data_IF_652369115453
#
_entry.id   IF_652369115453
#
_cell.length_a   1.000
_cell.length_b   1.000
_cell.length_c   1.000
_cell.angle_alpha   90.00
_cell.angle_beta   90.00
_cell.angle_gamma   90.00
#
_symmetry.space_group_name_H-M   'P 1'
#
loop_
_entity.id
_entity.type
_entity.pdbx_description
1 polymer ?
#
# COMPACT_ATOMS: atom_id res chain seq x y z
N UNK A 1 -8.10 29.94 -20.70
CA UNK A 1 -7.46 29.14 -19.43
C UNK A 1 -8.31 27.80 -19.75
N UNK A 2 -9.34 27.50 -20.02
CA UNK A 2 -10.24 26.17 -20.30
C UNK A 2 -9.42 25.06 -21.11
N UNK A 3 -8.86 25.66 -21.92
CA UNK A 3 -8.04 24.44 -22.91
C UNK A 3 -6.61 23.41 -21.72
N UNK A 4 -6.34 24.37 -21.09
CA UNK A 4 -5.47 23.58 -20.15
C UNK A 4 -5.91 22.44 -19.17
N UNK A 5 -7.37 22.26 -18.95
CA UNK A 5 -7.87 21.77 -18.34
C UNK A 5 -8.13 20.23 -18.60
N UNK A 6 -8.17 20.34 -20.16
CA UNK A 6 -9.00 19.31 -21.19
C UNK A 6 -7.48 18.64 -21.82
N UNK A 7 -6.43 19.16 -21.90
CA UNK A 7 -4.91 18.54 -21.91
C UNK A 7 -5.17 17.22 -20.88
N UNK A 8 -5.26 17.71 -19.53
CA UNK A 8 -5.48 16.80 -18.67
C UNK A 8 -6.07 15.56 -18.90
N UNK A 9 -6.90 15.29 -19.61
CA UNK A 9 -8.04 14.84 -19.63
C UNK A 9 -7.20 13.01 -20.68
N UNK A 10 -6.46 13.81 -20.86
CA UNK A 10 -5.65 12.69 -22.10
C UNK A 10 -4.38 12.08 -21.66
N UNK A 11 -3.72 12.75 -20.68
CA UNK A 11 -3.07 12.51 -20.12
C UNK A 11 -2.99 11.32 -18.92
N UNK A 12 -3.11 9.93 -19.47
CA UNK A 12 -2.94 8.60 -18.81
C UNK A 12 -1.46 8.74 -18.16
N UNK A 13 -1.80 9.65 -16.84
CA UNK A 13 -0.73 9.53 -15.64
C UNK A 13 -0.73 8.40 -14.86
N UNK A 14 -0.89 7.39 -15.36
CA UNK A 14 -1.27 6.00 -14.66
C UNK A 14 -0.27 5.20 -14.62
N UNK A 15 0.59 5.42 -13.42
CA UNK A 15 2.19 4.99 -13.41
C UNK A 15 1.55 3.49 -13.41
N UNK A 16 2.06 2.58 -13.86
CA UNK A 16 1.71 0.97 -14.08
C UNK A 16 2.01 0.53 -12.77
N UNK A 17 1.03 0.08 -11.96
CA UNK A 17 1.71 -0.48 -11.00
C UNK A 17 2.59 -1.88 -11.30
N UNK A 18 3.18 -1.80 -11.95
CA UNK A 18 4.40 -2.76 -12.23
C UNK A 18 5.50 -2.50 -11.54
N UNK A 19 5.75 -1.08 -10.97
CA UNK A 19 7.00 -0.64 -9.80
C UNK A 19 7.24 -1.19 -8.62
N UNK A 20 5.58 -1.47 -7.82
CA UNK A 20 5.60 -1.96 -6.84
C UNK A 20 4.63 -3.71 -6.72
N UNK A 21 5.27 -4.37 -7.65
CA UNK A 21 4.91 -5.56 -7.67
C UNK A 21 5.57 -6.31 -6.55
N UNK A 22 4.23 -6.73 -5.45
CA UNK A 22 4.35 -7.53 -4.36
C UNK A 22 5.07 -9.06 -4.79
N UNK A 23 6.21 -9.68 -5.19
CA UNK A 23 6.44 -10.64 -4.96
C UNK A 23 7.87 -11.30 -4.52
N UNK A 24 8.18 -12.46 -4.71
CA UNK A 24 9.62 -13.33 -3.76
C UNK A 24 10.78 -11.85 -3.52
N UNK A 25 10.89 -11.61 -4.87
CA UNK A 25 12.08 -11.03 -5.08
C UNK A 25 12.35 -9.59 -4.01
N UNK A 26 10.64 -8.79 -4.27
CA UNK A 26 10.66 -7.12 -3.85
C UNK A 26 10.37 -7.37 -2.02
N UNK A 27 10.00 -8.94 -1.78
CA UNK A 27 10.03 -9.22 -0.27
C UNK A 27 11.43 -9.30 0.35
N UNK A 28 12.49 -9.89 -0.73
CA UNK A 28 13.65 -10.30 0.05
C UNK A 28 14.22 -8.54 0.00
N UNK A 29 14.50 -7.96 -1.32
CA UNK A 29 14.91 -6.51 -1.21
C UNK A 29 14.34 -5.84 0.23
N UNK A 30 12.92 -5.86 0.35
CA UNK A 30 12.48 -5.20 1.69
C UNK A 30 12.82 -5.76 2.86
N UNK A 31 13.27 -7.09 2.72
CA UNK A 31 14.00 -7.73 3.51
C UNK A 31 15.21 -7.35 4.44
N UNK A 32 16.28 -6.60 3.33
CA UNK A 32 17.51 -6.52 2.81
C UNK A 32 17.80 -4.65 3.68
N UNK A 33 17.11 -4.04 3.06
CA UNK A 33 16.22 -2.58 3.18
C UNK A 33 16.36 -2.69 4.70
N UNK A 34 15.21 -3.33 5.35
CA UNK A 34 14.37 -3.19 7.19
C UNK A 34 15.87 -4.33 7.70
N UNK A 35 16.50 -4.50 7.80
CA UNK A 35 17.86 -5.40 8.43
C UNK A 35 18.30 -4.57 9.47
N UNK A 36 18.08 -3.06 9.27
CA UNK A 36 18.69 -1.83 10.17
C UNK A 36 17.91 -1.97 11.30
N UNK A 37 16.61 -2.02 11.03
CA UNK A 37 15.27 -1.60 12.04
C UNK A 37 15.35 -3.26 12.72
N UNK A 38 15.65 -4.21 12.07
CA UNK A 38 15.54 -5.57 12.36
C UNK A 38 16.42 -5.95 13.68
N UNK A 39 17.99 -5.23 13.90
CA UNK A 39 19.13 -6.04 14.12
C UNK A 39 18.59 -4.90 15.68
N UNK A 40 18.59 -5.96 16.98
CA UNK A 40 18.65 -6.02 18.28
C UNK A 40 20.44 -6.16 19.04
N UNK A 41 21.41 -6.66 18.36
CA UNK A 41 22.04 -7.12 19.24
C UNK A 41 23.67 -5.85 18.91
N UNK A 42 22.87 -4.69 17.73
CA UNK A 42 24.21 -3.84 17.84
C UNK A 42 23.58 -2.61 18.74
N UNK A 43 24.30 -1.86 19.52
CA UNK A 43 23.83 -0.71 20.43
C UNK A 43 23.91 0.16 19.60
N UNK A 44 22.53 1.08 19.64
CA UNK A 44 22.87 2.52 18.45
C UNK A 44 22.38 3.32 19.13
N UNK A 45 23.47 4.09 19.94
CA UNK A 45 22.70 5.19 21.12
C UNK A 45 22.72 6.32 20.22
N UNK A 46 23.25 6.34 18.87
CA UNK A 46 23.02 7.49 17.89
C UNK A 46 21.91 8.29 17.77
N UNK A 47 21.39 9.35 17.64
CA UNK A 47 20.27 9.79 17.21
C UNK A 47 20.07 9.83 16.02
N UNK A 48 21.06 9.88 15.06
CA UNK A 48 21.15 9.40 13.48
C UNK A 48 20.51 7.46 13.62
N UNK A 49 20.81 6.89 14.08
CA UNK A 49 20.99 5.34 14.13
C UNK A 49 19.63 5.10 14.72
N UNK A 50 19.00 5.52 15.67
CA UNK A 50 17.58 5.82 15.75
C UNK A 50 16.62 6.51 14.94
N UNK A 51 16.91 7.73 14.31
CA UNK A 51 16.24 7.90 12.91
C UNK A 51 16.22 7.17 11.99
N UNK A 52 17.47 6.20 11.50
CA UNK A 52 17.78 5.46 10.45
C UNK A 52 17.32 4.39 11.03
N UNK A 53 16.72 3.41 11.69
CA UNK A 53 15.47 2.81 12.22
C UNK A 53 14.84 2.72 12.22
N UNK A 54 13.73 4.07 13.05
CA UNK A 54 12.43 5.04 12.54
C UNK A 54 12.45 4.97 10.96
N UNK A 55 13.21 5.33 10.03
CA UNK A 55 12.68 5.88 8.95
C UNK A 55 12.79 4.32 7.94
N UNK A 56 13.53 3.47 8.57
CA UNK A 56 13.05 2.20 8.03
C UNK A 56 12.09 0.73 8.07
N UNK A 57 11.85 1.30 9.66
CA UNK A 57 10.37 1.12 9.78
C UNK A 57 9.15 1.74 9.21
N UNK A 58 9.65 3.42 9.18
CA UNK A 58 8.20 3.78 8.27
C UNK A 58 8.09 3.53 6.76
N UNK A 59 9.56 3.32 6.52
CA UNK A 59 9.94 2.35 4.65
C UNK A 59 8.84 1.24 4.61
N UNK A 60 9.12 0.82 5.43
CA UNK A 60 8.40 -0.80 4.98
C UNK A 60 6.79 -0.44 5.43
N UNK A 61 6.26 0.41 6.17
CA UNK A 61 4.91 0.38 6.57
C UNK A 61 4.49 1.27 5.07
N UNK A 62 5.06 2.03 4.27
CA UNK A 62 4.68 2.84 3.40
C UNK A 62 4.54 1.50 2.12
N UNK A 63 5.93 0.96 1.96
CA UNK A 63 6.02 -0.52 1.19
C UNK A 63 4.68 -1.24 1.21
N UNK A 64 4.32 -1.64 2.46
CA UNK A 64 3.45 -2.42 2.47
C UNK A 64 2.15 -1.68 1.80
N UNK A 65 1.78 -0.69 1.98
CA UNK A 65 0.31 0.32 1.82
C UNK A 65 0.14 -0.35 -0.23
N UNK A 66 1.51 0.08 -0.30
CA UNK A 66 2.25 0.44 -2.11
C UNK A 66 1.78 -1.24 -2.39
N UNK A 67 2.06 -2.29 -1.97
CA UNK A 67 1.69 -3.29 -2.59
C UNK A 67 0.20 -3.41 -2.43
N UNK A 68 -0.37 -3.31 -2.22
CA UNK A 68 -1.52 -3.57 -1.85
C UNK A 68 -2.84 -4.04 -3.74
N UNK A 69 -2.21 -2.99 -4.51
CA UNK A 69 -2.54 -3.03 -5.85
C UNK A 69 -2.50 -4.03 -6.48
N UNK A 70 -0.82 -5.07 -6.04
CA UNK A 70 -0.37 -5.74 -6.80
C UNK A 70 -0.88 -7.32 -6.07
N UNK A 71 -1.48 -7.31 -4.86
CA UNK A 71 -1.96 -8.58 -4.32
C UNK A 71 -3.42 -8.32 -5.25
N UNK A 72 -3.97 -7.90 -5.95
CA UNK A 72 -5.37 -7.93 -6.77
C UNK A 72 -5.16 -8.59 -8.11
N UNK A 73 -3.84 -8.55 -8.51
CA UNK A 73 -3.50 -9.13 -9.54
C UNK A 73 -3.07 -10.57 -9.85
N UNK A 74 -2.31 -10.41 -8.81
CA UNK A 74 -1.83 -12.29 -8.26
C UNK A 74 -3.25 -13.11 -8.29
N UNK A 75 -2.43 -14.60 -8.56
CA UNK A 75 -3.10 -15.97 -7.81
C UNK A 75 -3.49 -16.10 -6.57
N UNK A 76 -4.35 -16.93 -6.40
CA UNK A 76 -4.79 -16.53 -5.10
C UNK A 76 -3.66 -17.30 -3.99
N UNK A 77 -2.78 -19.09 -4.51
CA UNK A 77 -1.75 -19.07 -4.26
C UNK A 77 -0.54 -17.88 -4.01
N UNK A 78 -0.18 -17.60 -4.73
CA UNK A 78 0.87 -16.39 -4.60
C UNK A 78 0.21 -15.28 -3.66
N UNK A 79 -0.83 -15.00 -3.64
CA UNK A 79 -1.10 -13.59 -2.93
C UNK A 79 -1.17 -14.45 -1.38
N UNK A 80 -1.43 -15.93 -0.95
CA UNK A 80 -0.98 -16.06 -0.03
C UNK A 80 0.48 -16.20 0.67
N UNK A 81 1.07 -16.42 0.07
CA UNK A 81 2.61 -16.95 0.33
C UNK A 81 3.34 -15.65 0.16
N UNK A 82 3.12 -14.75 -0.46
CA UNK A 82 3.32 -13.40 -0.59
C UNK A 82 2.75 -12.69 0.79
N UNK A 83 1.62 -12.95 1.11
CA UNK A 83 1.09 -12.33 2.15
C UNK A 83 1.60 -12.76 4.03
N UNK A 84 1.87 -14.16 3.39
CA UNK A 84 2.53 -14.50 4.75
C UNK A 84 4.00 -14.06 5.29
N UNK A 85 4.89 -14.23 4.16
CA UNK A 85 6.42 -13.56 3.44
C UNK A 85 6.26 -12.14 4.39
N UNK A 86 5.16 -11.40 3.97
CA UNK A 86 5.30 -9.95 4.50
C UNK A 86 4.82 -10.10 5.87
N UNK A 87 3.95 -10.79 6.58
CA UNK A 87 2.98 -10.68 8.07
C UNK A 87 4.56 -11.36 8.78
N UNK A 88 5.48 -11.75 8.45
CA UNK A 88 6.52 -12.53 9.05
C UNK A 88 7.45 -11.55 9.11
N UNK A 89 8.00 -10.68 8.40
CA UNK A 89 8.86 -9.16 8.65
C UNK A 89 7.73 -8.80 9.34
N UNK A 90 6.94 -8.25 9.12
CA UNK A 90 5.96 -7.70 10.12
C UNK A 90 5.87 -8.12 11.63
N UNK A 91 5.10 -9.02 11.89
CA UNK A 91 5.68 -9.65 13.06
C UNK A 91 7.28 -9.25 14.03
N UNK A 92 7.99 -9.93 13.02
CA UNK A 92 9.35 -9.94 13.52
C UNK A 92 9.74 -8.73 13.90
N UNK A 93 9.51 -7.91 12.79
CA UNK A 93 9.45 -5.98 13.50
C UNK A 93 9.08 -5.71 14.90
N UNK A 94 7.70 -6.50 14.67
CA UNK A 94 6.69 -5.79 16.44
C UNK A 94 7.50 -6.67 17.77
N UNK A 95 7.95 -8.10 17.53
CA UNK A 95 8.84 -8.64 18.19
C UNK A 95 9.72 -7.81 18.68
N UNK A 96 11.07 -7.76 18.32
CA UNK A 96 11.61 -6.61 18.28
C UNK A 96 11.71 -4.95 18.91
N UNK A 97 10.59 -4.96 18.48
CA UNK A 97 10.45 -3.50 19.91
C UNK A 97 10.16 -3.82 20.72
N UNK A 98 9.59 -4.92 21.19
CA UNK A 98 8.38 -5.46 22.11
C UNK A 98 10.07 -6.01 22.88
N UNK A 99 10.89 -6.32 22.73
CA UNK A 99 12.11 -6.66 22.92
C UNK A 99 12.38 -5.39 23.45
N UNK A 100 12.78 -4.36 22.64
CA UNK A 100 13.39 -3.00 22.85
C UNK A 100 12.98 -2.19 23.73
N UNK A 101 11.64 -2.10 24.21
CA UNK A 101 10.58 -1.54 25.26
C UNK A 101 10.26 -1.94 26.53
N UNK A 102 10.68 -3.63 26.33
CA UNK A 102 11.06 -4.61 27.82
C UNK A 102 12.33 -4.24 28.33
N UNK A 103 13.52 -4.29 27.75
CA UNK A 103 15.13 -3.80 28.02
C UNK A 103 15.28 -2.55 28.84
N UNK A 104 14.53 -1.79 28.48
CA UNK A 104 14.21 0.06 28.68
C UNK A 104 15.50 0.23 28.18
N UNK A 105 15.77 0.03 26.74
CA UNK A 105 17.30 0.25 25.94
C UNK A 105 16.76 1.73 25.79
N UNK A 106 15.14 1.80 25.07
CA UNK A 106 14.90 2.73 23.80
C UNK A 106 13.55 3.59 24.63
N UNK A 107 14.02 4.94 24.70
CA UNK A 107 12.77 5.68 25.47
C UNK A 107 12.21 6.23 24.19
N UNK A 108 11.77 5.68 22.95
CA UNK A 108 11.23 6.55 21.42
C UNK A 108 9.70 5.97 21.58
N UNK A 109 8.83 6.62 22.10
CA UNK A 109 7.52 6.29 22.47
C UNK A 109 7.43 6.24 20.26
N UNK A 110 7.72 7.11 19.81
CA UNK A 110 7.33 7.37 18.28
C UNK A 110 7.68 5.87 17.27
N UNK A 111 8.92 4.86 17.83
CA UNK A 111 8.80 3.60 17.22
C UNK A 111 7.92 3.12 17.63
N UNK A 112 7.53 3.13 18.88
CA UNK A 112 6.14 2.02 19.44
C UNK A 112 4.99 2.49 18.46
N UNK A 113 4.97 3.96 18.34
CA UNK A 113 3.74 4.26 17.48
C UNK A 113 3.85 3.33 15.91
N UNK A 114 5.11 3.98 15.08
CA UNK A 114 5.05 3.75 14.16
C UNK A 114 5.08 2.18 13.56
N UNK A 115 5.14 1.21 15.04
CA UNK A 115 4.97 -0.66 14.65
C UNK A 115 3.53 -0.60 14.22
N UNK A 116 2.87 0.31 15.74
CA UNK A 116 1.32 -0.02 16.06
C UNK A 116 0.48 0.15 14.40
N UNK A 117 1.23 1.77 13.82
CA UNK A 117 0.54 1.71 12.41
C UNK A 117 1.25 0.66 11.22
N UNK A 118 1.88 0.03 11.19
CA UNK A 118 2.35 -0.91 10.48
C UNK A 118 1.67 -2.00 10.53
N UNK A 119 1.42 -2.40 11.94
CA UNK A 119 0.45 -3.82 11.95
C UNK A 119 -1.07 -2.82 11.96
N UNK A 120 -1.39 -2.30 11.87
CA UNK A 120 -2.90 -1.53 11.56
C UNK A 120 -2.85 -1.92 9.84
N UNK A 121 -1.63 -1.33 9.27
CA UNK A 121 -1.78 -1.33 8.07
C UNK A 121 -1.76 -2.68 7.11
N UNK A 122 -0.68 -3.76 7.84
CA UNK A 122 -1.32 -4.71 7.65
C UNK A 122 -2.37 -5.60 7.71
N UNK A 123 -3.11 -5.71 8.97
CA UNK A 123 -4.36 -6.05 8.91
C UNK A 123 -5.36 -5.71 8.24
N UNK A 124 -5.19 -3.95 7.59
CA UNK A 124 -6.13 -3.68 6.16
C UNK A 124 -6.07 -4.24 5.33
N UNK A 125 -4.32 -4.27 4.73
CA UNK A 125 -4.10 -5.09 3.58
C UNK A 125 -4.52 -6.68 3.71
N UNK A 126 -4.45 -7.11 4.73
CA UNK A 126 -4.74 -9.06 4.77
C UNK A 126 -6.40 -8.47 4.64
N UNK A 127 -7.12 -8.05 4.88
CA UNK A 127 -8.47 -7.86 5.01
C UNK A 127 -8.87 -7.86 3.31
N UNK A 128 -8.37 -6.73 2.99
CA UNK A 128 -8.78 -6.43 1.66
C UNK A 128 -8.28 -7.42 0.48
N UNK A 129 -6.80 -7.94 0.70
CA UNK A 129 -6.40 -9.11 -0.37
C UNK A 129 -7.27 -10.24 -0.02
N UNK A 130 -7.53 -10.98 1.17
CA UNK A 130 -8.98 -11.89 1.04
C UNK A 130 -9.91 -11.73 0.79
N UNK A 131 -10.81 -10.55 1.04
CA UNK A 131 -12.36 -10.00 0.39
C UNK A 131 -11.94 -10.05 -1.39
N UNK A 132 -10.77 -9.32 -2.02
CA UNK A 132 -10.92 -9.50 -3.39
C UNK A 132 -10.83 -10.88 -3.91
N UNK A 133 -9.49 -11.67 -2.96
CA UNK A 133 -9.30 -13.00 -3.58
C UNK A 133 -10.46 -14.08 -3.28
N UNK A 134 -11.48 -13.96 -2.47
CA UNK A 134 -12.67 -14.62 -2.16
C UNK A 134 -14.15 -13.95 -3.13
N UNK A 135 -13.76 -12.50 -3.31
CA UNK A 135 -15.10 -11.95 -4.04
C UNK A 135 -14.67 -13.14 -5.88
N UNK A 136 -13.45 -13.05 -6.44
CA UNK A 136 -13.21 -13.90 -7.58
C UNK A 136 -13.28 -14.86 -7.52
N UNK A 137 -13.05 -15.63 -6.53
CA UNK A 137 -12.81 -16.91 -6.68
C UNK A 137 -14.88 -17.56 -6.62
N UNK A 138 -15.35 -16.82 -5.94
CA UNK A 138 -16.89 -16.83 -6.12
C UNK A 138 -17.78 -16.78 -7.41
N UNK A 139 -16.90 -15.49 -7.72
CA UNK A 139 -16.90 -14.73 -9.45
C UNK A 139 -17.20 -16.30 -10.48
N UNK A 140 -15.77 -16.56 -10.46
CA UNK A 140 -15.34 -17.97 -11.21
C UNK A 140 -15.51 -19.24 -11.33
N UNK A 141 -16.06 -19.84 -9.94
CA UNK A 141 -17.38 -20.39 -9.48
C UNK A 141 -18.28 -20.75 -10.26
N UNK A 142 -19.11 -19.37 -9.82
CA UNK A 142 -20.45 -19.37 -10.63
C UNK A 142 -20.37 -19.32 -11.94
N UNK A 143 -19.29 -18.81 -12.50
CA UNK A 143 -19.38 -18.17 -13.75
C UNK A 143 -18.97 -19.54 -14.40
N UNK A 144 -18.07 -20.48 -14.30
CA UNK A 144 -17.99 -22.33 -14.36
C UNK A 144 -18.87 -23.21 -14.82
N UNK A 145 -20.00 -22.52 -13.04
CA UNK A 145 -20.84 -23.50 -12.75
C UNK A 145 -22.17 -23.44 -14.11
N UNK A 146 -22.04 -22.05 -14.62
CA UNK A 146 -23.51 -21.99 -15.45
C UNK A 146 -23.10 -21.87 -16.79
N UNK A 147 -21.88 -21.95 -17.00
CA UNK A 147 -21.22 -22.28 -18.34
C UNK A 147 -21.09 -23.29 -18.55
N UNK A 148 -20.36 -24.94 -17.67
CA UNK A 148 -21.22 -25.73 -17.89
C UNK A 148 -22.67 -25.90 -18.40
N UNK A 149 -23.83 -25.76 -17.45
CA UNK A 149 -25.14 -25.87 -17.53
C UNK A 149 -25.58 -25.67 -19.46
N UNK A 150 -24.48 -24.18 -19.84
CA UNK A 150 -25.32 -23.90 -20.84
C UNK A 150 -24.58 -24.84 -21.98
N UNK A 151 -23.43 -25.61 -21.69
CA UNK A 151 -22.84 -26.44 -22.59
C UNK A 151 -23.80 -27.92 -22.35
N UNK A 152 -24.51 -28.21 -21.52
CA UNK A 152 -24.91 -29.60 -21.33
C UNK A 152 -27.04 -29.18 -21.68
N UNK A 153 -27.40 -28.18 -21.47
CA UNK A 153 -28.85 -28.25 -22.02
C UNK A 153 -29.24 -26.46 -21.91
N UNK A 154 -30.27 -26.54 -23.13
CA UNK A 154 -30.55 -24.92 -23.05
C UNK A 154 -31.36 -24.23 -21.98
N UNK A 155 -30.49 -23.16 -21.08
CA UNK A 155 -30.67 -22.89 -20.18
C UNK A 155 -32.71 -22.00 -20.34
N UNK A 156 -32.90 -22.14 -19.07
CA UNK A 156 -33.80 -21.71 -18.82
C UNK A 156 -33.67 -19.90 -19.23
N UNK A 157 -34.78 -18.94 -19.60
CA UNK A 157 -34.54 -17.49 -20.00
C UNK A 157 -34.01 -16.46 -18.88
N UNK A 158 -34.67 -16.93 -17.28
CA UNK A 158 -34.19 -16.49 -16.04
C UNK A 158 -32.54 -16.34 -15.58
N UNK A 159 -32.04 -17.88 -15.91
CA UNK A 159 -30.81 -18.10 -15.98
C UNK A 159 -29.38 -17.68 -16.79
N UNK A 160 -30.38 -17.36 -18.17
CA UNK A 160 -29.38 -16.72 -19.23
C UNK A 160 -29.26 -14.84 -18.46
N UNK A 161 -30.27 -14.54 -18.21
CA UNK A 161 -30.04 -12.88 -17.81
C UNK A 161 -29.19 -12.89 -16.79
N UNK A 162 -29.06 -14.01 -15.68
CA UNK A 162 -28.11 -13.84 -14.65
C UNK A 162 -26.65 -14.28 -14.92
N UNK A 163 -26.56 -15.05 -15.95
CA UNK A 163 -25.25 -15.18 -17.00
C UNK A 163 -24.27 -13.76 -17.62
N UNK A 164 -25.45 -13.16 -17.94
CA UNK A 164 -25.37 -11.62 -18.50
C UNK A 164 -25.15 -10.84 -17.58
N UNK A 165 -25.85 -10.74 -16.77
CA UNK A 165 -25.25 -9.75 -15.81
C UNK A 165 -24.17 -10.04 -14.55
N UNK A 166 -23.22 -11.75 -14.31
CA UNK A 166 -22.37 -12.33 -14.05
C UNK A 166 -21.07 -12.06 -15.06
N UNK A 167 -21.26 -11.96 -16.30
CA UNK A 167 -20.39 -11.41 -17.33
C UNK A 167 -19.92 -10.07 -17.28
N UNK A 168 -20.77 -9.47 -17.16
CA UNK A 168 -21.07 -7.30 -17.01
C UNK A 168 -20.36 -7.63 -15.98
N UNK A 169 -20.70 -8.20 -14.62
CA UNK A 169 -19.91 -7.80 -13.31
C UNK A 169 -18.36 -8.06 -13.54
N UNK A 170 -18.17 -9.59 -14.38
CA UNK A 170 -16.84 -10.23 -14.88
C UNK A 170 -15.71 -8.79 -15.44
N UNK A 171 -16.69 -8.45 -16.40
CA UNK A 171 -16.00 -7.72 -17.42
C UNK A 171 -15.97 -5.93 -16.44
N UNK A 172 -16.87 -6.05 -15.79
CA UNK A 172 -16.62 -4.92 -14.68
C UNK A 172 -15.56 -4.59 -13.74
N UNK A 173 -15.40 -6.01 -13.19
CA UNK A 173 -14.48 -6.26 -12.21
C UNK A 173 -12.90 -6.58 -12.71
N UNK A 174 -12.78 -7.22 -13.96
CA UNK A 174 -11.73 -6.76 -14.57
C UNK A 174 -11.22 -5.68 -15.16
N UNK A 175 -11.90 -5.13 -15.80
CA UNK A 175 -12.02 -3.60 -15.88
C UNK A 175 -11.37 -2.81 -14.69
N UNK A 176 -11.99 -2.72 -13.60
CA UNK A 176 -11.99 -2.51 -12.15
C UNK A 176 -10.62 -2.92 -11.60
N UNK A 177 -9.81 -4.26 -11.74
CA UNK A 177 -9.09 -4.64 -11.04
C UNK A 177 -7.62 -4.56 -12.22
N UNK A 178 -8.19 -4.32 -13.60
CA UNK A 178 -6.68 -3.61 -14.62
C UNK A 178 -7.42 -1.92 -14.32
N UNK A 179 -8.04 -1.33 -14.01
CA UNK A 179 -8.35 0.19 -13.84
C UNK A 179 -8.02 0.72 -12.51
N UNK A 180 -8.14 0.12 -11.40
CA UNK A 180 -8.03 0.53 -10.10
C UNK A 180 -8.98 1.39 -9.72
N UNK A 181 -10.11 0.77 -9.70
CA UNK A 181 -11.64 1.56 -9.03
C UNK A 181 -11.52 2.66 -8.26
N UNK A 182 -12.52 3.55 -8.49
CA UNK A 182 -12.53 5.06 -7.69
C UNK A 182 -13.37 4.19 -5.97
N UNK A 183 -14.10 3.23 -5.97
CA UNK A 183 -13.97 2.39 -4.34
C UNK A 183 -13.32 1.93 -4.15
N UNK A 184 -12.28 1.19 -4.75
CA UNK A 184 -11.27 0.59 -4.22
C UNK A 184 -10.30 1.80 -3.80
N UNK A 185 -9.87 2.64 -4.65
CA UNK A 185 -9.14 3.52 -4.14
C UNK A 185 -10.08 4.97 -3.23
N UNK A 186 -10.92 4.90 -2.84
CA UNK A 186 -12.02 5.24 -2.19
C UNK A 186 -11.98 4.47 -0.64
N UNK A 187 -11.46 3.07 -0.37
CA UNK A 187 -11.24 2.49 0.57
C UNK A 187 -9.72 3.02 0.68
N UNK A 188 -9.06 2.90 -0.24
CA UNK A 188 -7.79 3.42 -0.14
C UNK A 188 -6.91 4.65 0.48
N UNK A 189 -8.34 5.57 0.36
CA UNK A 189 -8.17 7.25 1.20
C UNK A 189 -7.97 6.79 2.44
N UNK A 190 -8.37 5.78 3.26
CA UNK A 190 -8.29 5.76 4.59
C UNK A 190 -6.90 5.35 4.85
N UNK A 191 -6.36 4.39 4.13
CA UNK A 191 -4.99 4.10 4.24
C UNK A 191 -4.05 5.23 3.56
N UNK A 192 -4.42 5.75 2.60
CA UNK A 192 -3.29 7.12 2.02
C UNK A 192 -3.27 8.12 3.26
N UNK A 193 -4.76 8.63 4.33
CA UNK A 193 -4.53 9.12 4.90
C UNK A 193 -3.69 8.86 6.10
N UNK A 194 -3.55 7.24 6.50
CA UNK A 194 -2.40 7.17 7.38
C UNK A 194 -1.07 7.57 6.64
N UNK A 195 -1.20 6.90 5.72
CA UNK A 195 0.37 7.11 4.99
C UNK A 195 1.50 8.32 4.58
N UNK A 196 0.32 9.31 4.68
CA UNK A 196 0.00 10.90 4.44
C UNK A 196 0.75 11.49 6.24
N UNK A 197 -0.37 10.61 7.29
CA UNK A 197 0.02 11.27 8.72
C UNK A 197 1.74 10.43 9.05
N UNK A 198 1.84 9.20 8.95
CA UNK A 198 3.26 8.38 9.10
C UNK A 198 4.36 9.52 8.48
N UNK A 199 4.14 9.57 7.17
CA UNK A 199 5.16 10.92 6.59
C UNK A 199 5.76 11.83 7.10
N UNK A 200 4.42 12.53 7.78
CA UNK A 200 4.54 14.13 7.80
C UNK A 200 4.62 13.63 9.47
N UNK A 201 4.82 12.43 10.07
CA UNK A 201 5.20 12.28 11.93
C UNK A 201 7.05 12.10 11.61
N UNK A 202 7.30 11.46 10.48
CA UNK A 202 8.28 10.98 10.08
C UNK A 202 9.27 12.15 9.67
N UNK A 203 8.82 12.88 8.95
CA UNK A 203 9.49 14.71 8.35
C UNK A 203 9.53 15.58 9.62
N UNK A 204 8.66 15.22 10.40
CA UNK A 204 9.29 16.04 11.84
C UNK A 204 9.96 16.05 12.40
N UNK A 205 10.10 14.41 12.84
CA UNK A 205 10.65 13.84 13.86
C UNK A 205 12.58 14.30 13.14
N UNK A 206 12.65 13.87 11.30
CA UNK A 206 13.85 13.84 11.09
C UNK A 206 14.18 15.47 10.74
N UNK A 207 13.55 16.18 10.61
CA UNK A 207 13.83 17.45 10.54
C UNK A 207 14.36 18.13 12.01
N UNK A 208 13.99 17.23 13.19
CA UNK A 208 14.56 17.74 14.69
C UNK A 208 16.02 17.29 14.64
N UNK A 209 15.77 16.13 14.02
CA UNK A 209 17.35 15.17 13.81
C UNK A 209 18.01 16.27 14.05
N UNK A 210 17.43 16.71 12.16
CA UNK A 210 18.69 17.77 11.46
C UNK A 210 19.33 18.96 12.21
N UNK A 211 17.92 20.07 12.80
CA UNK A 211 18.56 20.87 12.85
C UNK A 211 19.20 21.03 14.26
N UNK A 212 19.24 20.18 15.37
CA UNK A 212 19.84 19.84 16.51
C UNK A 212 21.46 19.57 16.34
N UNK A 213 22.05 19.37 15.44
CA UNK A 213 23.80 18.80 15.29
C UNK A 213 24.42 19.15 14.41
N UNK A 214 25.10 20.30 14.77
CA UNK A 214 26.47 20.16 13.84
C UNK A 214 27.68 19.90 13.74
N UNK A 215 27.22 18.23 13.80
CA UNK A 215 28.17 17.53 14.59
C UNK A 215 28.10 15.24 14.46
N UNK A 216 27.74 15.04 13.47
CA UNK A 216 27.65 13.73 13.01
C UNK A 216 28.32 12.72 14.28
N UNK A 217 27.92 12.68 15.29
CA UNK A 217 28.45 11.43 16.04
C UNK A 217 27.55 10.23 15.81
N UNK A 218 28.26 9.51 14.12
CA UNK A 218 27.36 8.13 14.26
C UNK A 218 28.39 7.24 15.09
N UNK A 219 28.29 6.89 16.20
CA UNK A 219 28.11 5.76 17.20
C UNK A 219 28.05 4.29 16.91
N UNK A 220 27.17 3.88 15.56
CA UNK A 220 27.36 2.22 15.08
C UNK A 220 28.25 1.99 14.65
N UNK A 221 28.49 0.94 14.81
CA UNK A 221 29.23 -0.19 13.78
C UNK A 221 28.45 -0.25 12.16
N UNK A 222 27.71 0.42 11.94
CA UNK A 222 27.25 0.63 10.77
C UNK A 222 27.80 1.64 9.76
N UNK A 223 28.33 2.59 10.56
CA UNK A 223 29.45 4.09 9.80
C UNK A 223 28.53 4.56 8.72
N UNK A 224 29.05 4.80 7.99
CA UNK A 224 28.45 6.24 6.65
C UNK A 224 27.15 4.75 5.90
N UNK A 225 27.00 3.41 6.31
CA UNK A 225 25.83 2.76 5.78
C UNK A 225 24.43 3.51 5.92
N UNK A 226 24.43 3.90 7.41
CA UNK A 226 23.67 4.53 7.92
C UNK A 226 23.06 5.44 7.35
N UNK A 227 23.65 6.47 6.95
CA UNK A 227 23.59 7.67 6.16
C UNK A 227 22.99 7.07 5.04
N UNK A 228 23.49 6.50 3.79
CA UNK A 228 23.31 5.81 2.67
C UNK A 228 22.24 5.25 2.68
N UNK A 229 21.70 4.28 4.00
CA UNK A 229 20.07 3.71 4.06
C UNK A 229 18.98 4.93 4.37
N UNK A 230 19.65 5.98 4.84
CA UNK A 230 18.22 6.76 6.13
C UNK A 230 18.08 7.64 4.78
N UNK A 231 19.33 8.24 3.78
CA UNK A 231 19.28 9.06 2.36
C UNK A 231 18.03 8.17 1.09
N UNK A 232 18.72 7.22 1.03
CA UNK A 232 17.26 6.39 0.17
C UNK A 232 16.14 5.59 1.00
N UNK A 233 16.13 5.94 1.43
CA UNK A 233 14.53 5.69 1.60
C UNK A 233 14.14 6.53 2.37
N UNK A 234 14.23 7.89 2.77
CA UNK A 234 14.06 9.29 2.47
C UNK A 234 13.45 9.81 1.09
N UNK A 235 14.04 9.03 0.38
CA UNK A 235 14.06 9.57 -0.94
C UNK A 235 13.03 9.00 -1.56
N UNK A 236 12.59 7.65 -1.48
CA UNK A 236 11.70 6.86 -1.58
C UNK A 236 10.35 7.00 -0.63
N UNK A 237 10.58 6.99 0.10
CA UNK A 237 9.83 8.05 1.14
C UNK A 237 8.39 9.30 0.38
N UNK A 238 9.49 10.04 -0.50
CA UNK A 238 9.06 10.94 -0.52
C UNK A 238 8.34 10.65 -2.24
N UNK A 239 8.87 9.93 -2.78
CA UNK A 239 8.37 9.40 -4.10
C UNK A 239 7.24 8.59 -3.57
N UNK A 240 6.97 7.63 -2.83
CA UNK A 240 5.79 6.81 -2.46
C UNK A 240 4.80 8.09 -2.04
N UNK A 241 4.48 8.67 -1.39
CA UNK A 241 4.06 10.34 -1.31
C UNK A 241 3.40 11.05 -2.43
N UNK A 242 4.54 11.55 -3.41
CA UNK A 242 4.16 12.08 -4.71
C UNK A 242 2.91 11.27 -5.29
N UNK A 243 3.58 9.71 -5.21
CA UNK A 243 2.20 8.60 -5.79
C UNK A 243 1.14 8.67 -5.05
N UNK A 244 1.19 8.80 -4.05
CA UNK A 244 -0.40 8.66 -3.49
C UNK A 244 -0.86 10.05 -3.59
N UNK A 245 -0.54 11.14 -3.28
CA UNK A 245 -0.89 12.13 -3.58
C UNK A 245 -1.37 12.26 -5.25
N UNK A 246 -0.95 11.78 -5.95
CA UNK A 246 -1.49 11.31 -7.27
C UNK A 246 -2.36 10.59 -7.67
N UNK A 247 -2.19 9.89 -7.26
CA UNK A 247 -3.81 8.70 -6.59
C UNK A 247 -4.68 9.14 -6.18
N UNK A 248 -4.99 10.22 -5.04
CA UNK A 248 -6.09 10.79 -4.52
C UNK A 248 -6.37 12.06 -5.39
N UNK A 249 -5.79 12.78 -6.49
CA UNK A 249 -6.34 13.84 -6.55
C UNK A 249 -7.01 13.04 -8.22
N UNK A 250 -6.65 12.21 -8.71
CA UNK A 250 -7.39 11.56 -9.78
C UNK A 250 -8.48 11.11 -9.34
N UNK A 251 -8.37 10.28 -8.32
CA UNK A 251 -9.49 10.08 -7.31
C UNK A 251 -11.10 11.43 -7.34
N UNK A 252 -10.35 12.33 -6.96
CA UNK A 252 -11.49 13.48 -5.97
C UNK A 252 -11.42 14.36 -7.53
N UNK A 253 -10.93 14.21 -8.87
CA UNK A 253 -11.39 14.35 -9.96
C UNK A 253 -12.44 14.16 -10.38
N UNK A 254 -12.10 12.58 -10.25
CA UNK A 254 -13.05 11.45 -10.87
C UNK A 254 -14.56 12.10 -10.00
N UNK A 255 -14.40 11.69 -9.09
CA UNK A 255 -15.67 11.76 -8.04
C UNK A 255 -16.18 13.40 -7.77
N UNK A 256 -15.73 14.70 -8.17
CA UNK A 256 -16.06 15.66 -8.50
C UNK A 256 -16.77 15.84 -9.74
N UNK A 257 -16.25 14.84 -11.05
CA UNK A 257 -16.80 15.45 -12.08
C UNK A 257 -17.95 13.98 -12.49
N UNK A 258 -18.39 13.26 -11.64
CA UNK A 258 -19.34 12.51 -11.28
C UNK A 258 -20.41 12.89 -10.15
N UNK A 259 -20.18 14.09 -9.44
CA UNK A 259 -20.81 14.70 -8.54
C UNK A 259 -22.19 15.69 -10.24
N UNK A 260 -21.07 16.52 -10.85
CA UNK A 260 -21.17 17.00 -11.47
C UNK A 260 -22.40 16.68 -12.83
N UNK A 261 -21.92 15.55 -13.26
CA UNK A 261 -22.71 14.99 -14.36
C UNK A 261 -24.52 14.45 -13.69
N UNK A 262 -24.29 14.38 -12.47
CA UNK A 262 -25.26 13.67 -11.34
C UNK A 262 -26.35 15.06 -11.39
N UNK A 263 -25.09 15.98 -11.27
CA UNK A 263 -25.89 17.88 -11.18
C UNK A 263 -26.83 18.11 -12.30
N UNK A 264 -25.93 17.42 -13.58
CA UNK A 264 -26.67 18.26 -15.05
C UNK A 264 -27.75 17.55 -15.31
N UNK A 265 -27.82 15.97 -14.71
CA UNK A 265 -29.13 15.04 -14.88
C UNK A 265 -29.98 15.59 -14.46
N UNK A 266 -29.97 16.13 -13.13
CA UNK A 266 -31.01 16.49 -12.21
C UNK A 266 -31.98 17.66 -12.27
N UNK A 267 -30.93 18.62 -13.59
CA UNK A 267 -31.53 19.43 -14.15
C UNK A 267 -32.09 19.86 -15.13
N UNK A 268 -31.95 18.43 -16.06
CA UNK A 268 -32.40 18.00 -17.28
C UNK A 268 -33.92 17.41 -17.51
N UNK A 269 -34.53 17.03 -15.73
CA UNK A 269 -35.59 16.56 -15.34
C UNK A 269 -36.75 17.69 -15.01
#
# INVERSE_FOLDING_TARGET
MADTVLSLHHIKLWFPCRYSALNAASLIVLGIAVKLSMDLTTPMPGKFDHAGKSISTTFLCASTTHFMPSLGSMSDRDILVNLTALGILIVTLTLNVIIQVFTRVIQDDFQVLVVFMSVYTFIILSSSALTVSTSKKYLEHKYNELHTRISVEELPEDEIMDFDRLKLCLKKYWVMAETSDPQFVMAQSEASGVLFMIYVISYIFDGSVLLTNNKLKIASDYKWSVYLVYWTQHVDMALCVVMSLGRFLVALLHTVQNIRKLTISSISL
#
